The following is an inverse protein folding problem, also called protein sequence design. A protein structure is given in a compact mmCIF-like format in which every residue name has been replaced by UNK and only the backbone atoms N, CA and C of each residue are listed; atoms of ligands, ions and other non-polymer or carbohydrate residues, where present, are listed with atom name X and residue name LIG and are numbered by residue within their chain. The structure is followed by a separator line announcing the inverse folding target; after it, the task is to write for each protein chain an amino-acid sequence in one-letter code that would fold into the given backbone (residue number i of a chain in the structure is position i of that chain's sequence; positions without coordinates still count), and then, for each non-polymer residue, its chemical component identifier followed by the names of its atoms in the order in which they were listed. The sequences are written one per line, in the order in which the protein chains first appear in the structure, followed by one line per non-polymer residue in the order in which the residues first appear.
data_IF_167276833241
#
_entry.id   IF_167276833241
#
_cell.length_a   1.000
_cell.length_b   1.000
_cell.length_c   1.000
_cell.angle_alpha   90.00
_cell.angle_beta   90.00
_cell.angle_gamma   90.00
#
_symmetry.space_group_name_H-M   'P 1'
#
loop_
_entity.id
_entity.type
_entity.pdbx_description
1 polymer ?
#
# COMPACT_ATOMS: atom_id res chain seq x y z
N UNK A 1 -28.11 11.12 -14.54
CA UNK A 1 -27.50 9.53 -13.98
C UNK A 1 -26.21 10.56 -13.32
N UNK A 2 -26.18 10.86 -12.02
CA UNK A 2 -25.26 11.31 -11.12
C UNK A 2 -24.75 10.19 -10.33
N UNK A 3 -24.12 9.24 -10.51
CA UNK A 3 -23.24 8.56 -9.10
C UNK A 3 -22.59 9.48 -8.19
N UNK A 4 -23.48 9.43 -7.13
CA UNK A 4 -23.14 10.22 -6.18
C UNK A 4 -22.47 8.79 -5.53
N UNK A 5 -20.91 8.93 -5.75
CA UNK A 5 -19.86 8.60 -5.12
C UNK A 5 -19.84 9.37 -3.68
N UNK A 6 -20.52 8.87 -3.03
CA UNK A 6 -20.10 9.33 -1.60
C UNK A 6 -19.15 8.71 -0.92
N UNK A 7 -17.76 8.96 -1.89
CA UNK A 7 -16.72 8.54 -1.14
C UNK A 7 -16.11 8.96 -0.29
N UNK A 8 -16.61 8.32 1.22
CA UNK A 8 -15.84 8.43 2.51
C UNK A 8 -14.56 9.02 2.21
N UNK A 9 -13.81 10.14 2.81
CA UNK A 9 -12.53 10.51 2.86
C UNK A 9 -11.35 9.33 3.22
N UNK A 10 -11.75 8.61 3.66
CA UNK A 10 -11.06 7.44 3.96
C UNK A 10 -10.62 6.13 2.61
N UNK A 11 -12.11 5.93 2.12
CA UNK A 11 -11.45 5.27 0.72
C UNK A 11 -10.77 5.82 -0.13
N UNK A 12 -11.79 7.14 -0.37
CA UNK A 12 -10.15 8.09 -1.12
C UNK A 12 -8.65 7.66 -1.03
N UNK A 13 -8.88 7.72 0.74
CA UNK A 13 -7.51 8.25 1.01
C UNK A 13 -6.70 6.20 1.01
N UNK A 14 -7.62 5.55 0.92
CA UNK A 14 -6.96 3.77 0.79
C UNK A 14 -7.16 3.89 -0.68
N UNK A 15 -7.52 4.24 -1.87
CA UNK A 15 -7.37 4.03 -2.86
C UNK A 15 -5.86 4.67 -3.12
N UNK A 16 -5.43 5.85 -2.75
CA UNK A 16 -4.06 6.59 -3.21
C UNK A 16 -2.96 5.59 -1.93
N UNK A 17 -3.31 5.33 -0.95
CA UNK A 17 -2.53 4.54 -0.15
C UNK A 17 -1.90 3.13 -1.26
N UNK A 18 -3.12 2.21 -1.84
CA UNK A 18 -2.60 1.16 -2.75
C UNK A 18 -1.94 1.34 -3.53
N UNK A 19 -2.24 2.54 -4.62
CA UNK A 19 -1.36 2.52 -5.60
C UNK A 19 0.01 3.06 -4.93
N UNK A 20 0.17 3.92 -4.28
CA UNK A 20 1.86 4.56 -3.44
C UNK A 20 2.05 3.33 -3.32
N UNK A 21 1.61 2.33 -2.51
CA UNK A 21 2.36 0.81 -2.42
C UNK A 21 2.56 0.09 -3.53
N UNK A 22 1.99 0.25 -4.54
CA UNK A 22 2.03 -0.95 -5.87
C UNK A 22 3.18 -0.24 -6.34
N UNK A 23 3.49 1.10 -6.01
CA UNK A 23 4.20 1.87 -7.09
C UNK A 23 6.00 1.66 -5.87
N UNK A 24 5.93 1.83 -4.74
CA UNK A 24 6.83 1.43 -3.32
C UNK A 24 7.18 -0.18 -3.78
N UNK A 25 6.31 -1.24 -4.45
CA UNK A 25 6.63 -2.53 -4.21
C UNK A 25 7.43 -2.75 -5.54
N UNK A 26 7.09 -2.20 -6.62
CA UNK A 26 7.75 -1.88 -7.51
C UNK A 26 9.22 -1.67 -7.46
N UNK A 27 9.63 -0.89 -6.60
CA UNK A 27 10.68 0.18 -6.81
C UNK A 27 11.78 -0.77 -5.35
N UNK A 28 10.94 -1.24 -4.52
CA UNK A 28 11.74 -1.91 -3.43
C UNK A 28 11.56 -3.25 -3.34
N UNK A 29 10.82 -3.80 -3.73
CA UNK A 29 10.84 -5.56 -4.30
C UNK A 29 11.62 -6.20 -5.74
N UNK A 30 10.86 -4.92 -6.60
CA UNK A 30 10.97 -5.51 -7.77
C UNK A 30 12.60 -4.91 -8.42
N UNK A 31 13.22 -3.88 -7.90
CA UNK A 31 13.71 -2.43 -8.18
C UNK A 31 13.93 -1.64 -9.47
N UNK A 32 12.23 -1.58 -9.77
CA UNK A 32 12.12 -1.09 -10.90
C UNK A 32 11.90 0.37 -10.93
N UNK A 33 12.47 1.32 -11.73
CA UNK A 33 12.41 2.31 -12.17
C UNK A 33 11.07 2.82 -11.97
N UNK A 34 10.54 3.71 -11.10
CA UNK A 34 9.01 4.23 -11.92
C UNK A 34 9.36 5.75 -12.97
N UNK A 35 8.46 5.28 -13.74
CA UNK A 35 8.15 6.11 -15.36
C UNK A 35 7.99 7.52 -14.48
N UNK A 36 8.41 8.67 -15.33
CA UNK A 36 8.07 9.92 -15.10
C UNK A 36 6.51 10.61 -14.73
N UNK A 37 5.78 9.82 -15.48
CA UNK A 37 4.00 9.66 -15.38
C UNK A 37 3.80 9.43 -13.77
N UNK A 38 4.56 8.04 -13.29
CA UNK A 38 4.05 7.51 -12.11
C UNK A 38 5.26 8.21 -11.29
N UNK A 39 6.24 8.84 -11.01
CA UNK A 39 6.43 9.78 -10.43
C UNK A 39 5.47 10.81 -9.75
N UNK A 40 5.27 11.62 -11.28
CA UNK A 40 4.19 12.62 -11.22
C UNK A 40 2.42 12.39 -10.34
N UNK A 41 2.70 11.00 -11.14
CA UNK A 41 0.79 10.58 -10.08
C UNK A 41 1.15 10.20 -8.82
N UNK A 42 2.36 9.82 -8.08
CA UNK A 42 3.00 9.58 -7.11
C UNK A 42 2.77 11.03 -6.09
N UNK A 43 3.53 11.35 -7.40
CA UNK A 43 3.43 12.99 -6.34
C UNK A 43 2.15 14.14 -6.30
N UNK A 44 1.39 13.87 -7.31
CA UNK A 44 0.13 14.21 -7.20
C UNK A 44 -0.94 13.56 -6.02
N UNK A 45 -1.04 12.23 -5.79
CA UNK A 45 -1.87 11.61 -4.57
C UNK A 45 -1.24 11.41 -3.26
N UNK A 46 0.33 11.88 -3.26
CA UNK A 46 0.66 12.41 -1.95
C UNK A 46 0.49 13.81 -1.18
N UNK A 47 0.08 14.69 -2.33
CA UNK A 47 -0.11 16.10 -2.24
C UNK A 47 -1.66 15.94 -1.38
N UNK A 48 -2.68 15.10 -2.25
CA UNK A 48 -4.34 14.81 -1.63
C UNK A 48 -4.38 14.25 -0.83
N UNK A 49 -3.07 13.36 -0.01
CA UNK A 49 -2.83 12.61 1.06
C UNK A 49 -2.69 13.60 2.23
N UNK A 50 -1.45 14.61 1.61
CA UNK A 50 -1.10 15.55 2.81
C UNK A 50 -2.20 16.52 2.99
N UNK A 51 -2.99 16.80 1.98
CA UNK A 51 -4.47 17.78 2.52
C UNK A 51 -5.13 17.35 3.13
N UNK A 52 -5.46 15.61 3.21
CA UNK A 52 -6.40 15.30 3.97
C UNK A 52 -6.24 14.94 5.30
N UNK A 53 -5.05 14.65 5.46
CA UNK A 53 -4.18 14.81 6.42
C UNK A 53 -4.07 15.76 7.69
N UNK A 54 -3.86 17.05 6.67
CA UNK A 54 -3.54 18.28 7.30
C UNK A 54 -4.88 18.79 8.33
N UNK A 55 -5.90 17.86 8.13
CA UNK A 55 -7.41 17.73 8.94
C UNK A 55 -7.52 16.91 9.73
N UNK A 56 -6.34 16.21 10.08
CA UNK A 56 -5.72 14.60 11.29
C UNK A 56 -4.71 14.80 12.10
N UNK A 57 -3.91 15.67 11.88
CA UNK A 57 -2.49 15.77 12.58
C UNK A 57 -1.39 14.85 12.01
N UNK A 58 -2.15 14.36 11.11
CA UNK A 58 -1.28 13.31 10.16
C UNK A 58 -0.02 14.00 9.73
N UNK A 59 1.28 13.68 9.51
CA UNK A 59 2.35 13.84 9.26
C UNK A 59 2.69 13.38 8.32
N UNK A 60 3.53 13.49 7.04
CA UNK A 60 3.99 13.29 5.95
C UNK A 60 5.00 11.87 6.32
N UNK A 61 5.65 11.62 7.53
CA UNK A 61 6.16 10.51 7.74
C UNK A 61 5.39 9.38 8.27
N UNK A 62 4.12 9.80 8.70
CA UNK A 62 3.16 8.63 9.51
C UNK A 62 2.40 8.20 8.29
N UNK A 63 2.15 8.98 7.31
CA UNK A 63 1.73 8.28 5.90
C UNK A 63 2.41 7.64 5.28
N UNK A 64 4.40 7.93 5.02
CA UNK A 64 4.89 6.83 4.26
C UNK A 64 4.81 5.36 5.72
N UNK A 65 5.04 5.68 6.64
CA UNK A 65 5.10 5.01 8.25
C UNK A 65 3.82 3.69 8.00
N UNK A 66 2.51 4.28 7.69
CA UNK A 66 1.22 3.83 6.91
C UNK A 66 1.70 2.54 5.78
N UNK A 67 1.96 3.20 4.84
CA UNK A 67 2.68 2.71 3.43
C UNK A 67 3.48 1.75 3.38
N UNK A 68 4.37 1.60 4.18
CA UNK A 68 5.98 0.78 4.13
C UNK A 68 5.31 -0.19 5.88
N UNK A 69 4.49 0.06 6.78
CA UNK A 69 4.00 -0.66 7.94
C UNK A 69 3.37 -1.85 7.48
N UNK A 70 2.11 -1.32 6.49
CA UNK A 70 1.46 -2.30 5.41
C UNK A 70 1.89 -3.38 4.55
N UNK A 71 3.20 -3.08 4.21
CA UNK A 71 3.81 -3.84 3.08
C UNK A 71 4.69 -4.37 3.94
N UNK A 72 5.33 -4.17 5.11
CA UNK A 72 6.24 -4.66 5.86
C UNK A 72 5.39 -5.72 6.94
N UNK A 73 4.08 -5.99 6.99
CA UNK A 73 3.32 -6.81 7.99
C UNK A 73 3.74 -8.12 7.52
N UNK A 74 4.85 -8.61 7.77
CA UNK A 74 5.31 -10.12 7.69
C UNK A 74 3.90 -10.69 8.06
N UNK A 75 3.93 -11.27 6.56
CA UNK A 75 3.12 -12.69 6.57
C UNK A 75 3.16 -13.53 8.22
N UNK A 76 2.11 -13.09 8.97
CA UNK A 76 1.98 -13.64 10.64
C UNK A 76 2.71 -14.75 10.49
N UNK A 77 3.46 -15.61 10.95
CA UNK A 77 4.50 -16.41 11.25
C UNK A 77 3.85 -17.33 12.08
N UNK A 78 2.71 -17.69 12.24
CA UNK A 78 1.72 -18.36 12.92
C UNK A 78 2.30 -20.17 12.88
N UNK A 79 2.59 -20.18 14.11
CA UNK A 79 3.32 -21.37 14.05
C UNK A 79 1.81 -22.50 14.44
N UNK A 80 0.74 -22.42 14.10
CA UNK A 80 -0.65 -23.12 14.06
C UNK A 80 -0.30 -24.25 12.81
N UNK A 81 -1.23 -25.16 13.32
CA UNK A 81 -0.95 -25.96 12.20
C UNK A 81 -1.53 -25.60 11.18
N UNK A 82 -2.38 -24.89 10.94
CA UNK A 82 -3.12 -24.75 9.31
C UNK A 82 -1.97 -23.95 9.24
N UNK A 83 -0.66 -23.26 8.93
CA UNK A 83 0.09 -22.34 8.50
C UNK A 83 1.34 -23.13 8.14
N UNK A 84 1.74 -24.20 9.23
CA UNK A 84 2.36 -25.40 8.65
C UNK A 84 2.27 -26.31 7.62
N UNK A 85 0.41 -26.73 7.61
CA UNK A 85 0.44 -27.40 6.22
C UNK A 85 0.63 -26.81 5.22
N UNK A 86 0.13 -25.01 5.18
CA UNK A 86 0.78 -24.12 3.41
C UNK A 86 2.01 -24.45 3.38
N UNK A 87 2.82 -24.45 4.37
CA UNK A 87 4.70 -24.66 3.94
C UNK A 87 5.02 -25.74 3.18
N UNK A 88 4.27 -27.27 3.69
CA UNK A 88 4.69 -28.50 2.75
C UNK A 88 4.01 -28.37 1.27
N UNK A 89 3.45 -27.41 0.80
CA UNK A 89 3.23 -27.59 -0.79
C UNK A 89 3.74 -26.93 -1.79
N UNK A 90 4.97 -26.44 -1.18
CA UNK A 90 6.21 -26.36 -2.48
C UNK A 90 7.40 -26.53 -2.01
N UNK A 91 7.49 -28.33 -2.27
CA UNK A 91 8.70 -29.14 -2.23
C UNK A 91 8.03 -30.17 -2.61
N UNK A 92 9.16 -30.29 -4.05
CA UNK A 92 9.44 -31.52 -4.67
C UNK A 92 8.37 -32.27 -5.43
N UNK A 93 8.33 -32.19 -6.58
CA UNK A 93 8.29 -33.57 -7.47
C UNK A 93 8.69 -33.15 -9.00
N UNK A 94 9.66 -33.45 -9.82
CA UNK A 94 10.55 -34.61 -9.50
C UNK A 94 11.18 -34.45 -11.01
#
# INVERSE_FOLDING_TARGET
MANLISNDPREIVAEHLETLRAYATKVLVNDEQLTEEELADKADRFEELQTLCASFDVTEKEIVTLVLKQMMREPKRCGCPTCLARKGFSDGKA
#
